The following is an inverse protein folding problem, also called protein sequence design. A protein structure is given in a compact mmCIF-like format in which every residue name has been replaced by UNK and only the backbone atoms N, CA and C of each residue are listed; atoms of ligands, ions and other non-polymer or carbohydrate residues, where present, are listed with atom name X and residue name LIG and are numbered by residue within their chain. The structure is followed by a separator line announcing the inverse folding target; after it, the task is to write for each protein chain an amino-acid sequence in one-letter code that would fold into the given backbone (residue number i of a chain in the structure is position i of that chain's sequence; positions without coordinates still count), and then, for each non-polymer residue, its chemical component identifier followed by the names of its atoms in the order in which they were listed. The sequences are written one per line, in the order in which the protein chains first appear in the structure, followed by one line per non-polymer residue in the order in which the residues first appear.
data_IF_925974210537
#
_entry.id   IF_925974210537
#
_cell.length_a   1.000
_cell.length_b   1.000
_cell.length_c   1.000
_cell.angle_alpha   90.00
_cell.angle_beta   90.00
_cell.angle_gamma   90.00
#
_symmetry.space_group_name_H-M   'P 1'
#
loop_
_entity.id
_entity.type
_entity.pdbx_description
1 polymer ?
#
# COMPACT_ATOMS: atom_id res chain seq x y z
N UNK A 1 -0.48 11.45 9.40
CA UNK A 1 -1.39 9.90 8.56
C UNK A 1 -0.48 8.95 9.08
N UNK A 2 -0.75 8.20 10.22
CA UNK A 2 -0.20 6.91 10.79
C UNK A 2 -0.77 5.95 10.20
N UNK A 3 -0.36 4.83 9.75
CA UNK A 3 -0.31 3.61 9.25
C UNK A 3 -0.36 2.95 10.20
N UNK A 4 -1.52 2.10 10.50
CA UNK A 4 -1.96 1.40 11.35
C UNK A 4 -1.55 0.39 10.23
N UNK A 5 -0.35 -0.72 11.04
CA UNK A 5 -0.13 -2.24 10.94
C UNK A 5 -0.84 -3.22 10.82
N UNK A 6 -1.93 -3.18 10.02
CA UNK A 6 -2.72 -4.11 10.67
C UNK A 6 -2.08 -5.43 10.19
N UNK A 7 -1.96 -6.78 10.73
CA UNK A 7 -1.47 -7.89 10.75
C UNK A 7 0.25 -8.34 10.64
N UNK A 8 0.91 -8.38 11.83
CA UNK A 8 2.50 -8.94 11.93
C UNK A 8 1.64 -10.11 11.87
N UNK A 9 2.94 -10.80 10.84
CA UNK A 9 2.80 -12.33 10.50
C UNK A 9 3.14 -13.49 12.52
N UNK A 10 2.33 -14.16 12.01
CA UNK A 10 2.21 -14.90 13.52
C UNK A 10 4.10 -15.27 14.34
N UNK A 11 4.47 -15.46 13.48
CA UNK A 11 6.20 -15.99 13.71
C UNK A 11 6.78 -14.61 14.07
N UNK A 12 6.53 -13.44 14.17
CA UNK A 12 6.79 -11.86 14.69
C UNK A 12 6.39 -11.84 15.66
N UNK A 13 4.50 -12.12 15.38
CA UNK A 13 4.38 -11.85 16.55
C UNK A 13 4.43 -12.93 18.23
N UNK A 14 4.33 -14.04 17.55
CA UNK A 14 5.84 -14.88 18.96
C UNK A 14 7.06 -14.16 19.01
N UNK A 15 7.77 -14.01 18.66
CA UNK A 15 9.09 -13.33 18.81
C UNK A 15 8.57 -12.27 20.00
N UNK A 16 7.72 -11.12 19.22
CA UNK A 16 7.68 -10.24 20.29
C UNK A 16 7.17 -10.59 21.36
N UNK A 17 6.43 -11.43 21.63
CA UNK A 17 5.70 -12.05 23.06
C UNK A 17 6.77 -12.55 23.54
N UNK A 18 7.79 -13.63 23.09
CA UNK A 18 8.66 -13.84 23.47
C UNK A 18 10.07 -12.91 24.37
N UNK A 19 10.03 -12.12 23.77
CA UNK A 19 10.87 -10.47 24.04
C UNK A 19 9.80 -9.60 25.39
N UNK A 20 8.57 -9.55 25.25
CA UNK A 20 7.90 -8.79 25.98
C UNK A 20 8.14 -9.74 27.40
N UNK A 21 7.82 -11.66 27.26
CA UNK A 21 8.16 -12.22 28.20
C UNK A 21 8.94 -12.13 29.06
N UNK A 22 10.38 -11.87 28.06
CA UNK A 22 11.89 -11.77 28.92
C UNK A 22 12.31 -10.35 29.48
N UNK A 23 11.29 -9.26 28.92
CA UNK A 23 11.25 -7.62 29.73
C UNK A 23 10.07 -8.09 30.86
N UNK A 24 9.49 -8.69 31.29
CA UNK A 24 8.47 -9.59 32.10
C UNK A 24 8.83 -8.68 33.73
N UNK A 25 8.96 -7.80 34.36
CA UNK A 25 9.72 -7.44 35.70
C UNK A 25 10.81 -6.86 35.24
N UNK A 26 12.07 -6.67 34.20
CA UNK A 26 13.18 -5.66 34.30
C UNK A 26 12.25 -4.51 33.78
N UNK A 27 13.19 -3.32 34.26
CA UNK A 27 13.08 -1.76 34.04
C UNK A 27 14.05 -1.86 33.01
N UNK A 28 13.58 -2.06 31.68
CA UNK A 28 14.98 -1.64 30.59
C UNK A 28 14.78 0.13 31.12
N UNK A 29 15.64 0.60 31.35
CA UNK A 29 15.72 2.47 30.87
C UNK A 29 16.74 1.79 29.39
N UNK A 30 15.57 1.89 28.55
CA UNK A 30 16.09 2.34 26.73
C UNK A 30 17.01 3.34 26.72
N UNK A 31 18.31 3.35 27.17
CA UNK A 31 18.98 4.49 26.52
C UNK A 31 19.22 4.77 25.46
N UNK A 32 18.34 5.27 24.46
CA UNK A 32 17.80 5.35 23.32
C UNK A 32 19.27 6.40 23.09
N UNK A 33 19.91 6.44 22.23
CA UNK A 33 21.13 7.33 22.16
C UNK A 33 20.44 8.78 21.44
N UNK A 34 19.47 9.39 22.38
CA UNK A 34 18.84 10.66 21.93
C UNK A 34 20.29 11.97 21.49
N UNK A 35 20.43 11.66 22.63
CA UNK A 35 21.70 12.83 22.68
C UNK A 35 22.90 13.17 21.19
N UNK A 36 22.98 11.93 20.97
CA UNK A 36 23.97 11.56 19.84
C UNK A 36 23.06 11.77 18.21
N UNK A 37 21.65 11.90 17.78
CA UNK A 37 20.95 12.00 17.58
C UNK A 37 20.52 13.30 17.56
N UNK A 38 20.33 14.44 18.29
CA UNK A 38 20.26 15.53 18.65
C UNK A 38 21.16 16.65 18.01
N UNK A 39 22.46 15.64 18.78
CA UNK A 39 24.10 16.65 18.49
C UNK A 39 24.27 16.66 17.22
N UNK A 40 24.33 15.11 16.35
CA UNK A 40 24.32 15.08 14.45
C UNK A 40 23.46 16.39 14.20
N UNK A 41 22.40 16.30 14.63
CA UNK A 41 20.90 17.21 14.33
C UNK A 41 21.85 18.70 13.95
N UNK A 42 21.66 19.31 15.52
CA UNK A 42 22.76 20.39 15.82
C UNK A 42 23.69 20.99 14.87
N UNK A 43 24.76 19.90 14.81
CA UNK A 43 25.98 20.10 13.78
C UNK A 43 25.65 20.34 12.42
N UNK A 44 24.76 19.61 11.85
CA UNK A 44 24.16 19.60 10.00
C UNK A 44 23.01 21.20 10.05
N UNK A 45 23.03 21.42 11.26
CA UNK A 45 22.00 22.68 11.42
C UNK A 45 22.46 24.13 11.59
N UNK A 46 23.69 24.27 12.39
CA UNK A 46 24.50 25.13 12.37
C UNK A 46 25.38 25.20 11.31
N UNK A 47 25.89 23.93 10.28
CA UNK A 47 26.85 24.09 9.52
C UNK A 47 25.89 24.52 8.08
N UNK A 48 25.38 24.33 7.97
CA UNK A 48 24.18 24.68 7.04
C UNK A 48 23.39 26.05 7.46
N UNK A 49 23.60 26.84 8.40
CA UNK A 49 23.21 28.22 8.89
C UNK A 49 24.63 29.07 8.83
N UNK A 50 25.70 28.82 8.97
CA UNK A 50 26.43 29.27 8.98
C UNK A 50 27.26 29.35 7.89
N UNK A 51 27.04 28.10 6.30
CA UNK A 51 27.10 28.55 4.80
C UNK A 51 25.65 29.21 4.46
N UNK A 52 24.75 29.58 4.48
CA UNK A 52 23.60 30.62 4.82
C UNK A 52 23.76 31.83 4.86
N UNK A 53 24.29 32.40 6.28
CA UNK A 53 24.98 33.32 6.20
C UNK A 53 26.13 33.72 5.86
N UNK A 54 27.08 32.93 5.24
CA UNK A 54 28.47 33.53 4.58
C UNK A 54 27.94 33.49 2.93
N UNK A 55 27.03 32.96 2.29
CA UNK A 55 26.80 33.51 0.93
C UNK A 55 25.52 34.77 1.48
N UNK A 56 25.14 35.85 2.53
CA UNK A 56 24.45 37.14 2.44
C UNK A 56 22.91 35.85 2.15
N UNK A 57 22.38 34.93 2.80
CA UNK A 57 21.29 34.56 2.48
C UNK A 57 20.44 34.33 1.12
N UNK A 58 21.68 34.13 0.50
CA UNK A 58 21.38 33.68 -1.07
C UNK A 58 20.89 32.14 -1.06
N UNK A 59 19.57 31.90 -1.90
CA UNK A 59 19.56 30.50 -1.91
C UNK A 59 19.86 29.96 -2.67
N UNK A 60 20.27 30.84 -3.88
CA UNK A 60 21.06 29.83 -5.08
C UNK A 60 22.70 29.87 -4.83
N UNK A 61 23.40 30.33 -3.82
CA UNK A 61 24.54 30.36 -3.63
C UNK A 61 25.01 29.23 -2.54
N UNK A 62 23.95 28.84 -1.38
CA UNK A 62 23.93 27.91 -0.46
C UNK A 62 24.42 26.60 -1.05
N UNK A 63 23.52 26.18 -2.04
CA UNK A 63 24.02 25.44 -2.79
C UNK A 63 24.61 25.06 -3.98
N UNK A 64 25.73 24.73 -4.44
CA UNK A 64 26.25 24.41 -5.68
C UNK A 64 25.59 23.17 -6.28
N UNK A 65 26.23 23.21 -7.56
CA UNK A 65 25.51 22.15 -8.52
C UNK A 65 27.09 21.56 -9.03
N UNK A 66 27.56 20.00 -9.52
CA UNK A 66 28.84 19.56 -9.98
C UNK A 66 27.71 19.80 -11.31
N UNK A 67 28.97 19.97 -13.01
CA UNK A 67 27.98 19.54 -14.15
C UNK A 67 27.75 18.24 -14.22
N UNK A 68 28.15 17.43 -13.67
CA UNK A 68 27.46 15.87 -13.85
C UNK A 68 26.17 15.30 -13.12
N UNK A 69 26.01 16.27 -12.85
CA UNK A 69 24.54 16.40 -11.69
C UNK A 69 23.10 16.22 -12.53
N UNK A 70 23.16 16.76 -13.48
CA UNK A 70 21.59 17.13 -14.17
C UNK A 70 22.21 15.43 -15.34
N UNK A 71 23.38 15.28 -15.73
CA UNK A 71 22.91 14.13 -16.09
C UNK A 71 22.60 12.31 -15.28
N UNK A 72 23.19 12.79 -14.43
CA UNK A 72 22.98 12.08 -13.21
C UNK A 72 21.67 11.33 -12.88
N UNK A 73 21.26 12.78 -12.57
CA UNK A 73 19.49 13.20 -12.51
C UNK A 73 18.76 12.45 -13.12
N UNK A 74 18.91 13.12 -15.13
CA UNK A 74 18.16 12.87 -16.07
C UNK A 74 18.13 11.06 -16.22
N UNK A 75 19.12 10.59 -15.97
CA UNK A 75 19.74 8.90 -15.69
C UNK A 75 18.92 7.92 -14.62
N UNK A 76 18.71 8.64 -13.63
CA UNK A 76 18.30 8.04 -11.86
C UNK A 76 16.93 8.64 -12.64
N UNK A 77 16.40 9.66 -12.99
CA UNK A 77 14.74 9.45 -13.08
C UNK A 77 13.98 8.69 -14.49
N UNK A 78 14.93 8.51 -15.33
CA UNK A 78 14.62 7.45 -16.41
C UNK A 78 14.42 6.23 -16.04
N UNK A 79 15.12 5.87 -14.81
CA UNK A 79 15.51 4.43 -14.32
C UNK A 79 14.46 4.20 -13.47
N UNK A 80 14.02 5.02 -12.61
CA UNK A 80 12.76 5.05 -11.35
C UNK A 80 11.21 4.48 -12.10
N UNK A 81 11.46 6.12 -13.32
CA UNK A 81 10.49 5.92 -14.04
C UNK A 81 9.80 4.31 -14.69
N UNK A 82 11.05 3.73 -15.77
CA UNK A 82 10.61 2.44 -15.87
C UNK A 82 10.40 1.07 -15.11
N UNK A 83 10.82 1.37 -14.09
CA UNK A 83 10.79 0.73 -12.62
C UNK A 83 8.77 0.41 -12.44
N UNK A 84 8.88 1.76 -12.22
CA UNK A 84 7.03 2.07 -12.19
C UNK A 84 6.44 1.71 -13.18
N UNK A 85 6.36 2.05 -14.36
CA UNK A 85 6.20 1.15 -15.81
C UNK A 85 5.43 -0.28 -16.05
N UNK A 86 6.78 -1.24 -15.06
CA UNK A 86 7.22 -2.76 -15.17
C UNK A 86 6.02 -3.29 -14.60
N UNK A 87 5.55 -2.06 -13.38
CA UNK A 87 4.70 -2.58 -12.52
C UNK A 87 3.19 -3.40 -13.05
N UNK A 88 2.21 -4.19 -12.56
CA UNK A 88 0.75 -4.45 -12.79
C UNK A 88 0.26 -3.23 -13.29
N UNK A 89 -0.54 -3.10 -14.35
CA UNK A 89 -1.14 -1.93 -14.83
C UNK A 89 -2.19 -1.17 -13.64
N UNK A 90 -3.13 -1.60 -12.83
CA UNK A 90 -3.76 -1.10 -12.03
C UNK A 90 -3.00 -0.26 -10.93
N UNK A 91 -1.46 -0.72 -10.53
CA UNK A 91 -0.70 -0.36 -9.90
C UNK A 91 0.16 0.53 -10.52
N UNK A 92 0.17 0.46 -11.51
CA UNK A 92 1.04 1.49 -12.21
C UNK A 92 -0.04 2.67 -12.81
N UNK A 93 -1.08 2.51 -12.90
CA UNK A 93 -2.00 3.71 -12.91
C UNK A 93 -1.65 4.32 -11.26
N UNK A 94 -2.02 3.77 -9.90
CA UNK A 94 -2.03 4.38 -9.11
C UNK A 94 -0.53 4.74 -8.64
N UNK A 95 0.51 4.63 -9.11
CA UNK A 95 1.83 4.66 -9.00
C UNK A 95 2.44 5.86 -9.74
N UNK A 96 1.46 6.05 -11.17
CA UNK A 96 1.63 7.02 -11.70
C UNK A 96 1.58 8.63 -11.12
N UNK A 97 0.85 8.97 -10.48
CA UNK A 97 0.59 10.37 -9.17
C UNK A 97 1.82 10.29 -8.45
N UNK A 98 3.06 9.43 -8.16
CA UNK A 98 3.60 9.52 -7.33
C UNK A 98 5.10 10.17 -8.72
N UNK A 99 4.61 9.31 -9.79
CA UNK A 99 5.78 9.96 -11.10
C UNK A 99 5.94 10.98 -11.54
N UNK A 100 4.52 11.94 -11.35
CA UNK A 100 4.24 13.26 -11.38
C UNK A 100 5.03 14.50 -10.36
N UNK A 101 5.76 13.74 -9.59
CA UNK A 101 5.99 14.47 -8.51
C UNK A 101 7.76 14.08 -8.18
N UNK A 102 7.85 12.81 -8.92
CA UNK A 102 8.88 11.90 -8.45
C UNK A 102 10.58 12.85 -8.67
N UNK A 103 10.38 13.80 -10.29
CA UNK A 103 11.27 14.41 -10.41
C UNK A 103 11.77 15.45 -9.37
N UNK A 104 11.06 16.03 -8.59
CA UNK A 104 11.22 17.47 -7.76
C UNK A 104 11.20 16.62 -6.55
N UNK A 105 10.87 15.61 -6.56
CA UNK A 105 12.06 14.27 -4.62
C UNK A 105 12.67 14.52 -5.17
N UNK A 106 13.34 13.76 -6.43
CA UNK A 106 14.41 13.31 -6.67
C UNK A 106 15.92 14.56 -6.10
N UNK A 107 15.40 15.57 -7.17
CA UNK A 107 15.91 16.54 -7.01
C UNK A 107 16.50 17.68 -5.30
N UNK A 108 15.02 17.39 -4.48
CA UNK A 108 15.10 17.96 -2.71
C UNK A 108 16.13 16.94 -2.29
N UNK A 109 15.74 15.47 -2.21
CA UNK A 109 16.37 14.12 -1.70
C UNK A 109 18.18 14.41 -1.99
N UNK A 110 18.16 14.74 -3.30
CA UNK A 110 19.81 15.17 -3.69
C UNK A 110 20.42 15.80 -2.81
N UNK A 111 20.07 17.25 -2.81
CA UNK A 111 20.46 17.94 -1.73
C UNK A 111 20.54 17.98 -0.47
N UNK A 112 19.39 17.31 0.00
CA UNK A 112 19.51 16.44 1.70
C UNK A 112 20.57 15.50 1.62
N UNK A 113 21.34 14.74 0.58
CA UNK A 113 22.15 13.96 0.67
C UNK A 113 23.47 14.33 1.31
N UNK A 114 23.42 15.74 0.46
CA UNK A 114 24.58 16.76 0.19
C UNK A 114 25.15 17.21 1.65
N UNK A 115 23.79 17.70 2.23
CA UNK A 115 23.68 18.46 3.29
C UNK A 115 23.65 17.29 4.44
N UNK A 116 23.15 16.22 4.40
CA UNK A 116 23.78 15.03 5.84
C UNK A 116 25.25 15.03 5.56
N UNK A 117 25.79 14.81 4.39
CA UNK A 117 27.39 14.61 4.32
C UNK A 117 28.19 15.24 4.40
N UNK A 118 27.55 16.63 4.69
CA UNK A 118 28.35 17.96 4.57
C UNK A 118 29.19 17.48 6.16
N UNK A 119 28.78 17.22 7.33
CA UNK A 119 29.90 17.36 8.48
C UNK A 119 30.70 16.31 8.31
N UNK A 120 30.75 15.38 7.05
CA UNK A 120 31.68 14.33 7.06
C UNK A 120 33.15 14.83 6.05
N UNK A 121 32.46 16.06 5.35
CA UNK A 121 33.97 16.26 4.45
C UNK A 121 34.59 17.39 4.85
N UNK A 122 36.26 17.51 4.80
CA UNK A 122 36.79 17.91 5.14
C UNK A 122 36.85 19.51 4.89
N UNK A 123 36.99 19.11 3.58
CA UNK A 123 36.90 20.46 2.64
C UNK A 123 36.30 21.69 2.58
N UNK A 124 35.83 22.74 3.61
CA UNK A 124 34.49 23.36 3.79
C UNK A 124 33.87 23.80 2.04
N UNK A 125 34.54 23.86 1.06
CA UNK A 125 34.01 24.22 -0.10
C UNK A 125 33.47 23.75 -0.77
N UNK A 126 33.72 22.38 -0.43
CA UNK A 126 33.08 20.69 -1.13
C UNK A 126 32.01 20.75 0.09
N UNK A 127 32.01 21.07 0.95
CA UNK A 127 30.45 20.35 1.67
C UNK A 127 29.19 20.48 1.38
N UNK A 128 29.14 22.30 0.98
CA UNK A 128 27.61 22.36 -0.31
C UNK A 128 27.88 22.03 -1.38
N UNK A 129 28.56 21.04 -2.11
CA UNK A 129 28.56 20.90 -3.68
C UNK A 129 27.48 19.61 -4.02
N UNK A 130 26.48 19.92 -4.16
CA UNK A 130 25.35 18.46 -4.63
C UNK A 130 26.12 18.22 -5.84
N UNK A 131 26.48 16.76 -5.95
CA UNK A 131 27.12 15.65 -7.09
C UNK A 131 25.98 14.63 -7.85
N UNK A 132 26.33 13.85 -8.77
CA UNK A 132 25.86 13.13 -9.44
C UNK A 132 25.80 11.39 -8.03
N UNK A 133 26.71 11.54 -7.49
CA UNK A 133 26.94 10.48 -5.99
C UNK A 133 25.81 11.00 -5.09
N UNK A 134 25.71 11.97 -4.93
CA UNK A 134 24.33 12.38 -4.20
C UNK A 134 23.02 11.99 -4.67
N UNK A 135 23.26 12.45 -5.85
CA UNK A 135 21.95 11.96 -6.27
C UNK A 135 21.03 10.69 -6.68
N UNK A 136 22.31 9.42 -6.69
CA UNK A 136 22.38 7.76 -6.82
C UNK A 136 21.85 7.64 -5.49
N UNK A 137 22.70 8.33 -4.25
CA UNK A 137 22.09 8.12 -2.89
C UNK A 137 20.61 8.16 -3.06
N UNK A 138 19.94 9.56 -3.19
CA UNK A 138 18.81 9.75 -3.39
C UNK A 138 17.96 9.03 -4.32
N UNK A 139 18.16 8.68 -5.36
CA UNK A 139 17.30 7.63 -6.05
C UNK A 139 17.45 6.01 -5.45
N UNK A 140 18.91 5.89 -4.89
CA UNK A 140 18.42 4.47 -3.76
C UNK A 140 17.50 4.47 -2.79
N UNK A 141 17.10 5.78 -2.15
CA UNK A 141 16.20 6.15 -1.11
C UNK A 141 15.09 5.64 -1.65
N UNK A 142 14.81 6.29 -2.77
CA UNK A 142 13.65 6.81 -3.30
C UNK A 142 12.92 5.52 -3.55
N UNK A 143 13.60 5.07 -4.61
CA UNK A 143 13.72 3.24 -4.98
C UNK A 143 13.00 2.25 -4.16
N UNK A 144 14.04 2.29 -2.95
CA UNK A 144 13.24 1.35 -1.66
C UNK A 144 11.86 1.86 -1.10
N UNK A 145 11.86 3.00 -0.75
CA UNK A 145 10.08 3.54 -0.36
C UNK A 145 8.91 3.35 -1.34
N UNK A 146 9.74 3.45 -2.56
CA UNK A 146 8.78 2.91 -3.85
C UNK A 146 8.15 1.79 -4.22
N UNK A 147 9.08 0.77 -4.22
CA UNK A 147 9.47 -0.85 -3.99
C UNK A 147 8.10 -0.91 -2.79
N UNK A 148 8.43 -0.53 -1.96
CA UNK A 148 7.93 -0.66 0.00
C UNK A 148 6.07 -1.06 -0.57
N UNK A 149 6.00 0.94 -1.24
CA UNK A 149 4.29 1.13 -1.37
C UNK A 149 4.09 0.29 -2.74
N UNK A 150 4.54 -0.26 -3.50
CA UNK A 150 4.31 -1.24 -5.03
C UNK A 150 4.06 -2.87 -4.13
N UNK A 151 5.19 -2.81 -3.56
CA UNK A 151 4.73 -4.64 -2.82
C UNK A 151 3.46 -4.44 -1.86
N UNK A 152 3.45 -3.33 -0.94
CA UNK A 152 2.10 -3.04 -0.12
C UNK A 152 0.56 -3.28 -1.00
N UNK A 153 1.09 -2.38 -2.41
CA UNK A 153 -0.36 -2.08 -2.96
C UNK A 153 -0.16 -3.91 -3.41
N UNK A 154 0.40 -4.22 -4.20
CA UNK A 154 -0.07 -5.83 -4.66
C UNK A 154 -0.47 -6.80 -3.70
N UNK A 155 0.41 -6.65 -3.02
CA UNK A 155 -0.74 -7.54 -1.02
C UNK A 155 -1.86 -6.94 -0.90
N UNK A 156 -1.87 -6.17 -0.74
CA UNK A 156 -3.43 -5.55 -0.32
C UNK A 156 -4.69 -5.80 -1.67
N UNK A 157 -4.10 -5.62 -2.72
CA UNK A 157 -5.26 -6.21 -4.04
C UNK A 157 -5.48 -7.27 -4.53
N UNK A 158 -4.07 -8.36 -3.85
CA UNK A 158 -4.28 -9.69 -3.92
C UNK A 158 -5.34 -10.00 -2.63
N UNK A 159 -5.08 -9.33 -1.56
CA UNK A 159 -6.06 -10.04 -0.57
C UNK A 159 -7.62 -9.15 -0.26
N UNK A 160 -7.52 -8.49 -1.19
CA UNK A 160 -9.13 -8.28 -1.69
C UNK A 160 -9.69 -8.88 -2.83
N UNK A 161 -9.43 -8.95 -3.86
CA UNK A 161 -9.16 -10.37 -4.76
C UNK A 161 -9.36 -11.43 -3.95
N UNK A 162 -9.20 -11.82 -2.75
CA UNK A 162 -9.57 -13.14 -2.14
C UNK A 162 -10.59 -12.93 -1.65
N UNK A 163 -10.95 -12.30 -0.92
CA UNK A 163 -12.16 -11.52 0.04
C UNK A 163 -13.43 -11.92 -0.80
N UNK A 164 -13.20 -11.15 -2.06
CA UNK A 164 -14.05 -11.09 -2.83
C UNK A 164 -14.61 -12.59 -3.02
N UNK A 165 -14.00 -13.06 -3.64
CA UNK A 165 -13.67 -14.87 -4.15
C UNK A 165 -14.59 -15.24 -3.17
N UNK A 166 -14.01 -15.27 -2.12
CA UNK A 166 -14.24 -15.63 -0.90
C UNK A 166 -15.37 -15.74 0.04
N UNK A 167 -15.82 -14.55 -0.27
CA UNK A 167 -17.39 -13.77 0.32
C UNK A 167 -18.25 -14.00 -1.40
N UNK A 168 -18.15 -14.54 -2.30
CA UNK A 168 -18.74 -15.17 -3.31
C UNK A 168 -19.49 -16.32 -3.32
N UNK A 169 -21.07 -16.06 -2.76
CA UNK A 169 -22.11 -16.95 -2.05
C UNK A 169 -22.95 -17.27 -3.38
N UNK A 170 -22.28 -17.17 -5.01
CA UNK A 170 -23.25 -17.33 -5.98
C UNK A 170 -23.22 -18.74 -6.08
N UNK A 171 -22.19 -19.55 -5.90
CA UNK A 171 -22.09 -20.74 -6.58
C UNK A 171 -22.89 -21.56 -5.58
N UNK A 172 -22.77 -21.44 -4.16
CA UNK A 172 -23.47 -21.60 -3.35
C UNK A 172 -25.30 -21.72 -4.21
N UNK A 173 -25.43 -20.83 -4.21
CA UNK A 173 -26.67 -20.57 -4.42
C UNK A 173 -26.95 -21.25 -5.83
N UNK A 174 -26.24 -21.33 -6.33
CA UNK A 174 -26.57 -22.05 -8.03
C UNK A 174 -27.10 -23.59 -7.52
N UNK A 175 -25.84 -24.32 -6.85
CA UNK A 175 -25.72 -25.45 -6.39
C UNK A 175 -26.95 -26.09 -5.95
N UNK A 176 -27.08 -24.97 -4.72
CA UNK A 176 -28.82 -25.31 -3.93
C UNK A 176 -29.89 -25.60 -4.62
N UNK A 177 -29.99 -24.66 -5.54
CA UNK A 177 -31.12 -24.01 -6.60
C UNK A 177 -31.54 -25.70 -6.86
N UNK A 178 -30.11 -26.36 -7.76
CA UNK A 178 -29.89 -27.42 -8.58
C UNK A 178 -30.27 -28.79 -7.75
N UNK A 179 -30.38 -28.64 -6.59
CA UNK A 179 -30.75 -29.72 -5.98
C UNK A 179 -32.26 -29.65 -4.87
N UNK A 180 -32.68 -28.33 -5.64
CA UNK A 180 -33.90 -28.72 -4.82
C UNK A 180 -35.02 -28.88 -6.07
N UNK A 181 -36.06 -29.41 -5.32
CA UNK A 181 -37.23 -29.85 -5.97
C UNK A 181 -37.89 -28.53 -6.90
N UNK A 182 -38.35 -28.67 -8.39
CA UNK A 182 -38.70 -27.39 -8.68
C UNK A 182 -40.45 -28.07 -9.36
N UNK A 183 -40.60 -27.17 -9.66
CA UNK A 183 -42.18 -27.10 -10.18
C UNK A 183 -42.09 -27.99 -11.88
N UNK A 184 -42.96 -28.04 -12.27
CA UNK A 184 -43.51 -28.17 -13.80
C UNK A 184 -42.73 -27.16 -14.78
N UNK A 185 -42.59 -26.33 -14.03
CA UNK A 185 -42.33 -24.61 -14.44
C UNK A 185 -40.65 -24.20 -14.04
N UNK A 186 -40.28 -25.18 -13.77
CA UNK A 186 -39.02 -24.69 -12.70
C UNK A 186 -38.62 -23.81 -11.92
N UNK A 187 -39.69 -23.10 -11.22
CA UNK A 187 -39.42 -22.69 -9.94
C UNK A 187 -39.56 -23.20 -8.45
N UNK A 188 -38.41 -22.52 -7.74
CA UNK A 188 -38.53 -23.09 -6.42
C UNK A 188 -38.93 -22.13 -5.39
N UNK A 189 -39.15 -22.30 -3.64
CA UNK A 189 -39.75 -21.73 -2.93
C UNK A 189 -38.28 -20.62 -2.45
N UNK A 190 -38.42 -19.27 -2.25
CA UNK A 190 -37.40 -18.38 -1.86
C UNK A 190 -37.14 -19.04 -0.56
N UNK A 191 -38.20 -18.95 0.53
CA UNK A 191 -37.49 -19.51 1.50
C UNK A 191 -36.89 -20.12 1.88
N UNK A 192 -37.24 -21.79 1.39
CA UNK A 192 -36.44 -22.44 0.79
C UNK A 192 -35.01 -23.14 0.72
N UNK A 193 -34.71 -22.04 -0.67
CA UNK A 193 -33.64 -21.62 -1.10
C UNK A 193 -32.34 -21.15 -0.01
N UNK A 194 -33.08 -19.94 0.58
CA UNK A 194 -32.65 -19.19 1.21
C UNK A 194 -31.80 -19.49 2.53
N UNK A 195 -33.40 -20.67 2.71
CA UNK A 195 -32.43 -21.31 4.33
C UNK A 195 -31.93 -22.53 4.03
N UNK A 196 -31.31 -23.22 3.08
CA UNK A 196 -30.73 -23.99 3.17
C UNK A 196 -29.30 -23.60 2.56
N UNK A 197 -29.28 -22.39 1.74
CA UNK A 197 -28.08 -21.46 1.73
C UNK A 197 -27.78 -21.30 2.62
N UNK A 198 -28.15 -20.41 4.00
CA UNK A 198 -27.80 -20.23 5.40
C UNK A 198 -27.25 -21.45 6.07
N UNK A 199 -27.73 -22.50 5.96
CA UNK A 199 -27.54 -24.00 6.35
C UNK A 199 -25.70 -24.18 6.25
N UNK A 200 -25.98 -24.19 4.51
CA UNK A 200 -24.45 -24.19 3.86
C UNK A 200 -23.53 -23.69 3.99
N UNK A 201 -24.17 -22.30 3.65
CA UNK A 201 -22.96 -21.14 4.36
C UNK A 201 -22.49 -20.32 5.10
N UNK A 202 -23.54 -21.02 6.46
CA UNK A 202 -23.29 -20.84 7.83
C UNK A 202 -23.13 -19.21 8.02
N UNK A 203 -24.18 -18.71 7.38
CA UNK A 203 -24.48 -17.62 7.35
C UNK A 203 -25.55 -16.42 7.81
N UNK A 204 -25.29 -15.77 8.75
CA UNK A 204 -26.79 -15.12 9.28
C UNK A 204 -28.09 -14.54 8.51
N UNK A 205 -29.44 -14.85 8.70
CA UNK A 205 -30.11 -15.10 7.66
C UNK A 205 -30.34 -13.47 7.18
N UNK A 206 -29.92 -12.91 7.72
CA UNK A 206 -29.85 -11.00 7.25
C UNK A 206 -28.23 -11.01 6.13
N UNK A 207 -27.25 -11.83 6.02
CA UNK A 207 -26.44 -11.58 5.35
C UNK A 207 -26.84 -12.38 4.04
N UNK A 208 -27.42 -13.37 4.66
CA UNK A 208 -28.04 -14.22 2.94
C UNK A 208 -28.89 -13.28 2.24
N UNK A 209 -29.97 -12.84 3.05
CA UNK A 209 -30.77 -11.81 2.17
C UNK A 209 -30.15 -10.57 1.60
N UNK A 210 -29.31 -9.58 2.03
CA UNK A 210 -28.28 -9.14 1.36
C UNK A 210 -27.52 -9.31 0.06
N UNK A 211 -27.19 -10.40 0.02
CA UNK A 211 -26.18 -11.65 -0.78
C UNK A 211 -27.52 -11.81 -2.20
N UNK A 212 -28.64 -12.01 -1.78
CA UNK A 212 -30.07 -12.69 -2.75
C UNK A 212 -30.19 -11.62 -3.63
N UNK A 213 -30.11 -9.93 -2.51
CA UNK A 213 -30.45 -8.80 -3.50
C UNK A 213 -28.84 -8.65 -4.81
N UNK A 214 -27.83 -8.91 -4.42
CA UNK A 214 -26.76 -8.54 -5.57
C UNK A 214 -26.89 -9.43 -6.43
N UNK A 215 -27.29 -10.80 -6.24
CA UNK A 215 -27.85 -11.79 -7.42
C UNK A 215 -28.79 -12.00 -7.96
N UNK A 216 -29.92 -11.15 -7.59
CA UNK A 216 -31.30 -11.05 -7.88
C UNK A 216 -31.79 -10.97 -9.53
N UNK A 217 -30.77 -10.59 -10.43
CA UNK A 217 -30.35 -10.32 -11.78
C UNK A 217 -30.73 -11.98 -12.17
N UNK A 218 -30.06 -12.94 -11.48
CA UNK A 218 -30.01 -14.29 -11.84
C UNK A 218 -31.55 -15.05 -12.14
N UNK A 219 -31.88 -14.58 -11.22
CA UNK A 219 -33.55 -15.68 -10.85
C UNK A 219 -34.76 -14.07 -11.57
N UNK A 220 -35.75 -15.00 -11.84
CA UNK A 220 -36.86 -14.52 -12.23
C UNK A 220 -37.78 -14.63 -10.66
N UNK A 221 -38.54 -13.72 -10.35
CA UNK A 221 -39.46 -13.95 -9.44
C UNK A 221 -41.11 -13.84 -9.57
N UNK A 222 -41.43 -14.80 -8.68
CA UNK A 222 -42.97 -15.29 -9.32
C UNK A 222 -43.24 -15.01 -8.07
N UNK A 223 -44.64 -13.98 -7.14
CA UNK A 223 -45.16 -13.69 -6.19
C UNK A 223 -46.91 -13.92 -6.12
N UNK A 224 -46.93 -15.63 -5.18
CA UNK A 224 -48.24 -16.10 -5.38
C UNK A 224 -48.45 -16.07 -3.70
N UNK A 225 -49.71 -14.96 -3.49
CA UNK A 225 -50.03 -14.49 -2.16
C UNK A 225 -49.10 -14.07 -1.58
N UNK A 226 -48.99 -15.28 0.00
CA UNK A 226 -47.65 -14.52 0.90
C UNK A 226 -46.51 -15.29 1.00
N UNK A 227 -46.48 -16.03 -0.58
CA UNK A 227 -45.09 -16.70 -1.32
C UNK A 227 -44.33 -15.88 -1.96
N UNK A 228 -43.44 -16.59 -2.09
CA UNK A 228 -42.43 -15.78 -3.28
C UNK A 228 -41.26 -17.28 -3.79
N UNK A 229 -41.50 -17.32 -4.90
CA UNK A 229 -41.08 -18.65 -5.59
C UNK A 229 -40.44 -17.64 -6.74
N UNK A 230 -38.96 -18.12 -7.29
CA UNK A 230 -37.85 -18.14 -7.99
C UNK A 230 -37.28 -18.76 -8.61
N UNK A 231 -37.28 -18.52 -10.06
CA UNK A 231 -36.49 -19.28 -10.79
C UNK A 231 -35.48 -18.95 -11.60
N UNK A 232 -34.09 -19.73 -11.86
CA UNK A 232 -33.06 -19.09 -12.32
C UNK A 232 -33.52 -18.58 -13.93
N UNK A 233 -33.32 -17.20 -14.11
CA UNK A 233 -32.90 -17.38 -15.39
C UNK A 233 -31.86 -17.79 -16.24
N UNK A 234 -32.25 -18.51 -17.51
CA UNK A 234 -31.14 -18.93 -18.23
C UNK A 234 -30.73 -17.82 -18.69
N UNK A 235 -29.09 -17.69 -18.17
CA UNK A 235 -28.35 -16.24 -19.30
C UNK A 235 -28.28 -17.21 -20.65
N UNK A 236 -28.65 -16.27 -21.76
CA UNK A 236 -27.52 -16.63 -22.77
C UNK A 236 -26.18 -16.55 -22.57
N UNK A 237 -25.99 -17.89 -22.41
CA UNK A 237 -24.16 -18.21 -22.63
C UNK A 237 -24.13 -19.13 -23.62
N UNK A 238 -24.40 -18.77 -25.21
CA UNK A 238 -23.54 -19.29 -25.82
C UNK A 238 -22.40 -18.12 -26.09
#
# INVERSE_FOLDING_TARGET
MLVYCWEVPEFIQHKMRLEQIAKAGTIEEVNAPIDRYVEALMTIYNMTKKRWEDVNKNPLETMTFTPDFNAVLRLEYETLRKIMQDSREDVAVIAGNFTTRLMKILYKMSVLCSVASAPSINNEEDRFKVTGHNVRQAATIIKQCYMTLVDWLERTMRQKKRSIAENNLEPIFIEIYDKLNKDDEGFVNKTNLLTEVKTKAKKSRAQIYRYYEVIRHKFEEKKEGRTTYIKMIKGDDE
#
